data_IF_442395101700
#
_entry.id   IF_442395101700
#
_cell.length_a   1.000
_cell.length_b   1.000
_cell.length_c   1.000
_cell.angle_alpha   90.00
_cell.angle_beta   90.00
_cell.angle_gamma   90.00
#
_symmetry.space_group_name_H-M   'P 1'
#
loop_
_entity.id
_entity.type
_entity.pdbx_description
1 polymer ?
#
# COMPACT_ATOMS: atom_id res chain seq x y z
N UNK A 1 45.66 -6.45 -19.02
CA UNK A 1 44.13 -6.45 -18.26
C UNK A 1 43.89 -5.44 -17.47
N UNK A 2 44.03 -3.95 -18.05
CA UNK A 2 43.66 -2.92 -17.25
C UNK A 2 42.95 -1.77 -17.47
N UNK A 3 42.30 -1.72 -19.44
CA UNK A 3 41.90 -1.19 -19.83
C UNK A 3 40.63 -1.41 -19.83
N UNK A 4 39.91 -2.82 -19.67
CA UNK A 4 38.39 -2.70 -19.41
C UNK A 4 37.68 -2.18 -18.20
N UNK A 5 38.44 -1.89 -17.16
CA UNK A 5 37.93 -1.42 -15.73
C UNK A 5 37.77 0.26 -16.62
N UNK A 6 38.55 0.47 -17.10
CA UNK A 6 38.37 2.33 -17.37
C UNK A 6 37.46 2.53 -18.07
N UNK A 7 36.43 1.58 -19.20
CA UNK A 7 34.89 1.69 -19.87
C UNK A 7 34.16 1.51 -18.66
N UNK A 8 34.34 1.03 -18.23
CA UNK A 8 32.88 0.84 -17.09
C UNK A 8 32.39 1.78 -16.25
N UNK A 9 33.70 2.96 -15.57
CA UNK A 9 33.53 4.12 -15.42
C UNK A 9 33.42 5.38 -15.70
N UNK A 10 33.41 5.33 -17.02
CA UNK A 10 32.88 6.63 -18.17
C UNK A 10 31.76 6.11 -18.61
N UNK A 11 30.77 5.15 -18.36
CA UNK A 11 29.74 5.07 -18.39
C UNK A 11 28.77 6.81 -18.51
N UNK A 12 28.94 7.93 -18.75
CA UNK A 12 28.41 9.42 -18.85
C UNK A 12 27.42 9.24 -17.51
N UNK A 13 27.58 9.74 -16.69
CA UNK A 13 26.73 10.74 -15.61
C UNK A 13 26.05 11.60 -16.82
N UNK A 14 25.06 11.65 -17.43
CA UNK A 14 23.46 12.33 -17.88
C UNK A 14 23.90 12.97 -16.89
N UNK A 15 23.90 14.54 -17.17
CA UNK A 15 23.66 15.71 -16.30
C UNK A 15 22.70 16.29 -16.08
N UNK A 16 21.85 15.82 -15.16
CA UNK A 16 20.85 16.07 -14.42
C UNK A 16 20.35 17.77 -15.05
N UNK A 17 19.43 18.13 -16.25
CA UNK A 17 19.06 19.44 -16.79
C UNK A 17 18.60 20.25 -15.31
N UNK A 18 18.80 21.36 -15.55
CA UNK A 18 18.65 22.90 -14.49
C UNK A 18 17.29 22.46 -14.03
N UNK A 19 16.82 21.97 -13.15
CA UNK A 19 15.96 21.52 -11.91
C UNK A 19 15.64 23.44 -12.05
N UNK A 20 14.28 23.81 -12.34
CA UNK A 20 13.88 25.32 -11.77
C UNK A 20 13.02 25.19 -10.55
N UNK A 21 13.32 24.24 -9.46
CA UNK A 21 12.76 23.80 -8.73
C UNK A 21 13.88 23.37 -7.59
N UNK A 22 14.11 24.17 -6.33
CA UNK A 22 14.55 24.22 -5.29
C UNK A 22 15.51 22.48 -5.02
N UNK A 23 16.48 22.06 -4.80
CA UNK A 23 16.29 20.68 -4.17
C UNK A 23 15.35 20.94 -2.67
N UNK A 24 14.27 19.96 -2.85
CA UNK A 24 13.31 19.79 -1.94
C UNK A 24 14.55 18.82 -1.02
N UNK A 25 15.07 19.30 -0.10
CA UNK A 25 16.05 18.88 1.32
C UNK A 25 14.52 17.85 1.69
N UNK A 26 14.64 17.15 1.97
CA UNK A 26 13.91 15.66 2.34
C UNK A 26 14.43 16.10 3.78
N UNK A 27 13.37 17.17 4.60
CA UNK A 27 13.06 17.16 5.88
C UNK A 27 13.35 16.10 6.34
N UNK A 28 14.46 15.67 7.60
CA UNK A 28 14.07 14.90 8.37
C UNK A 28 12.85 14.14 8.98
N UNK A 29 12.68 12.85 8.53
CA UNK A 29 11.57 12.82 9.18
C UNK A 29 11.74 12.22 10.78
N UNK A 30 10.67 13.85 11.33
CA UNK A 30 10.88 13.66 12.68
C UNK A 30 9.86 12.77 12.83
N UNK A 31 10.75 11.60 12.91
CA UNK A 31 9.92 10.20 14.26
C UNK A 31 10.01 10.76 15.41
N UNK A 32 8.72 12.25 15.23
CA UNK A 32 8.17 12.59 16.93
C UNK A 32 8.29 11.44 17.25
N UNK A 33 7.98 10.68 18.30
CA UNK A 33 7.80 10.31 19.49
C UNK A 33 6.52 10.59 20.02
N UNK A 34 5.56 11.38 18.98
CA UNK A 34 4.39 12.22 19.40
C UNK A 34 3.55 11.70 19.05
N UNK A 35 2.82 10.00 19.29
CA UNK A 35 1.77 9.45 19.43
C UNK A 35 1.76 8.16 20.20
N UNK A 36 2.34 8.37 21.57
CA UNK A 36 1.78 7.58 22.90
C UNK A 36 0.51 8.13 22.93
N UNK A 37 -0.23 9.29 22.65
CA UNK A 37 -1.59 9.69 22.90
C UNK A 37 -2.64 8.65 22.25
N UNK A 38 -3.19 7.47 22.63
CA UNK A 38 -4.61 6.77 21.91
C UNK A 38 -4.52 6.61 20.69
N UNK A 39 -3.62 6.17 19.64
CA UNK A 39 -4.56 5.80 18.41
C UNK A 39 -6.21 5.85 18.53
N UNK A 40 -6.66 6.78 17.82
CA UNK A 40 -8.33 6.40 18.01
C UNK A 40 -8.95 4.95 17.59
N UNK A 41 -8.19 5.04 16.64
CA UNK A 41 -8.96 3.39 16.13
C UNK A 41 -7.97 1.96 16.36
N UNK A 42 -7.56 2.59 17.52
CA UNK A 42 -7.12 0.63 17.67
C UNK A 42 -7.76 0.18 18.79
N UNK A 43 -9.21 0.60 19.22
CA UNK A 43 -10.26 -0.16 19.59
C UNK A 43 -11.53 -0.66 18.85
N UNK A 44 -10.96 -0.18 17.01
CA UNK A 44 -11.84 -0.61 15.86
C UNK A 44 -10.82 -2.34 15.43
N UNK A 45 -12.01 -3.03 15.74
CA UNK A 45 -11.80 -4.58 15.50
C UNK A 45 -11.44 -4.38 13.74
N UNK A 46 -11.91 -3.93 12.99
CA UNK A 46 -11.84 -3.30 11.21
C UNK A 46 -10.07 -3.13 11.02
N UNK A 47 -9.91 -2.22 11.77
CA UNK A 47 -8.76 -0.94 11.79
C UNK A 47 -7.50 -2.53 12.24
N UNK A 48 -7.87 -3.59 13.25
CA UNK A 48 -6.65 -3.80 13.65
C UNK A 48 -6.48 -5.31 12.94
N UNK A 49 -7.38 -5.74 12.26
CA UNK A 49 -7.32 -6.39 11.28
C UNK A 49 -6.74 -6.03 9.91
N UNK A 50 -7.19 -4.95 9.48
CA UNK A 50 -6.74 -4.52 8.56
C UNK A 50 -5.04 -4.07 8.56
N UNK A 51 -4.58 -3.40 10.05
CA UNK A 51 -2.94 -3.38 9.92
C UNK A 51 -2.35 -4.41 10.54
N UNK A 52 -2.73 -5.37 11.13
CA UNK A 52 -2.47 -6.77 11.06
C UNK A 52 -1.99 -7.69 9.57
N UNK A 53 -3.23 -7.67 8.74
CA UNK A 53 -3.02 -8.07 7.73
C UNK A 53 -1.61 -7.20 6.62
N UNK A 54 -1.85 -6.21 7.16
CA UNK A 54 -0.33 -5.35 6.52
C UNK A 54 0.85 -5.42 7.25
N UNK A 55 1.20 -5.70 8.24
CA UNK A 55 2.22 -6.09 8.47
C UNK A 55 2.49 -7.25 8.33
N UNK A 56 1.38 -8.23 8.49
CA UNK A 56 1.94 -9.53 7.79
C UNK A 56 2.67 -9.85 6.82
N UNK A 57 1.95 -9.34 5.59
CA UNK A 57 2.43 -8.72 4.35
C UNK A 57 3.69 -8.49 3.95
N UNK A 58 4.36 -7.30 5.10
CA UNK A 58 5.42 -6.50 5.04
C UNK A 58 6.71 -7.52 5.36
N UNK A 59 6.20 -8.44 6.18
CA UNK A 59 6.73 -9.62 7.18
C UNK A 59 7.41 -10.16 6.02
N UNK A 60 6.10 -10.87 5.79
CA UNK A 60 6.51 -11.94 4.27
C UNK A 60 7.08 -11.83 3.31
N UNK A 61 7.36 -10.64 3.11
CA UNK A 61 8.13 -9.61 2.08
C UNK A 61 9.01 -8.80 2.46
N UNK A 62 10.12 -8.78 3.56
CA UNK A 62 11.02 -8.39 4.25
C UNK A 62 11.97 -9.04 3.43
N UNK A 63 12.90 -8.17 3.17
CA UNK A 63 14.18 -8.64 2.47
C UNK A 63 13.77 -8.72 0.75
N UNK A 64 12.34 -8.73 0.47
CA UNK A 64 12.81 -9.01 -1.59
C UNK A 64 12.28 -7.91 -1.93
N UNK A 65 12.85 -7.85 -3.15
CA UNK A 65 12.67 -6.97 -4.36
C UNK A 65 11.80 -6.94 -4.64
N UNK A 66 10.27 -6.50 -4.37
CA UNK A 66 9.14 -7.09 -5.38
C UNK A 66 8.73 -6.04 -6.30
N UNK A 67 8.92 -6.39 -8.03
CA UNK A 67 8.71 -5.74 -8.84
C UNK A 67 6.97 -5.14 -9.48
N UNK A 68 6.64 -6.49 -9.18
CA UNK A 68 5.36 -6.51 -8.58
C UNK A 68 4.16 -6.28 -8.27
N UNK A 69 3.78 -5.19 -8.14
CA UNK A 69 2.98 -4.78 -6.89
C UNK A 69 1.15 -5.20 -7.11
N UNK A 70 0.80 -6.13 -8.11
CA UNK A 70 -0.28 -6.76 -8.02
C UNK A 70 -0.21 -8.00 -7.49
N UNK A 71 0.92 -8.50 -7.35
CA UNK A 71 1.53 -10.00 -6.09
C UNK A 71 1.12 -9.32 -4.95
N UNK A 72 1.61 -8.35 -4.60
CA UNK A 72 1.72 -7.74 -3.20
C UNK A 72 0.24 -7.06 -2.67
N UNK A 73 -0.86 -7.20 -4.07
CA UNK A 73 -2.33 -7.09 -3.40
C UNK A 73 -2.73 -7.62 -3.52
N UNK A 74 -2.29 -9.15 -4.34
CA UNK A 74 -3.09 -10.20 -4.19
C UNK A 74 -2.83 -10.94 -2.73
N UNK A 75 -1.30 -10.94 -2.28
CA UNK A 75 -0.99 -11.45 -0.90
C UNK A 75 -1.67 -10.62 0.41
N UNK A 76 -2.23 -9.18 0.24
CA UNK A 76 -2.75 -8.47 1.17
C UNK A 76 -4.22 -8.91 0.96
N UNK A 77 -4.88 -9.20 0.17
CA UNK A 77 -6.13 -9.87 -0.39
C UNK A 77 -6.58 -11.41 0.50
N UNK A 78 -6.17 -11.71 0.14
CA UNK A 78 -5.68 -13.33 0.55
C UNK A 78 -5.18 -13.06 1.64
N UNK A 79 -4.79 -12.78 3.09
CA UNK A 79 -4.33 -12.44 4.53
C UNK A 79 -5.25 -12.36 4.92
N UNK A 80 -5.75 -10.77 4.29
CA UNK A 80 -7.18 -10.18 5.22
C UNK A 80 -8.80 -11.10 4.91
N UNK A 81 -8.69 -11.90 3.49
CA UNK A 81 -9.44 -13.12 3.60
C UNK A 81 -9.19 -13.95 5.43
N UNK A 82 -8.65 -14.24 5.24
CA UNK A 82 -8.22 -15.60 6.34
C UNK A 82 -7.92 -15.01 7.61
N UNK A 83 -7.64 -13.70 7.85
CA UNK A 83 -8.05 -13.03 8.98
C UNK A 83 -9.66 -12.61 9.67
N UNK A 84 -10.14 -12.40 8.40
CA UNK A 84 -11.20 -12.18 8.36
C UNK A 84 -11.96 -13.32 8.93
N UNK A 85 -12.17 -14.59 7.99
CA UNK A 85 -12.87 -15.85 8.20
C UNK A 85 -12.29 -16.61 9.38
N UNK A 86 -10.99 -16.48 9.94
CA UNK A 86 -10.81 -16.89 11.31
C UNK A 86 -11.60 -16.09 12.40
N UNK A 87 -11.63 -15.04 12.56
CA UNK A 87 -12.36 -14.00 13.30
C UNK A 87 -13.75 -14.30 13.06
N UNK A 88 -14.48 -14.37 12.35
CA UNK A 88 -15.53 -14.77 11.65
C UNK A 88 -16.74 -15.97 12.78
N UNK A 89 -15.35 -16.61 12.30
CA UNK A 89 -15.41 -18.74 13.54
C UNK A 89 -15.54 -18.36 14.93
N UNK A 90 -14.50 -16.89 15.81
CA UNK A 90 -14.48 -17.15 17.20
C UNK A 90 -16.11 -16.38 17.50
N UNK A 91 -16.08 -17.73 18.36
CA UNK A 91 -17.40 -17.67 19.54
C UNK A 91 -17.08 -16.82 20.57
N UNK A 92 -15.93 -15.97 20.43
CA UNK A 92 -16.09 -14.80 21.74
C UNK A 92 -16.18 -13.59 21.13
N UNK A 93 -16.17 -13.77 19.86
CA UNK A 93 -16.49 -12.47 19.68
C UNK A 93 -17.55 -11.66 19.04
N UNK A 94 -18.34 -10.58 20.09
CA UNK A 94 -19.55 -9.95 19.85
C UNK A 94 -20.36 -10.10 18.40
N UNK A 95 -21.34 -10.30 18.52
CA UNK A 95 -22.01 -10.19 17.32
C UNK A 95 -22.21 -9.39 16.60
N UNK A 96 -22.14 -8.00 17.06
CA UNK A 96 -22.28 -6.60 16.98
C UNK A 96 -20.78 -6.58 15.65
N UNK A 97 -19.49 -7.15 16.61
CA UNK A 97 -18.26 -7.38 15.63
C UNK A 97 -18.40 -7.94 14.51
N UNK A 98 -18.96 -8.99 14.73
CA UNK A 98 -18.95 -10.36 13.47
C UNK A 98 -19.79 -9.16 12.45
N UNK A 99 -21.42 -8.73 12.76
CA UNK A 99 -21.65 -8.07 11.63
C UNK A 99 -20.96 -6.66 11.08
N UNK A 100 -20.50 -6.00 11.78
CA UNK A 100 -19.19 -5.25 11.14
C UNK A 100 -17.82 -5.89 10.22
N UNK A 101 -17.43 -6.80 10.99
CA UNK A 101 -16.71 -7.64 9.70
C UNK A 101 -17.19 -8.28 8.66
N UNK A 102 -18.34 -8.88 8.33
CA UNK A 102 -19.05 -9.29 7.85
C UNK A 102 -19.12 -8.04 6.09
N UNK A 103 -20.04 -6.62 7.06
CA UNK A 103 -20.37 -5.96 6.05
C UNK A 103 -18.86 -5.15 5.59
N UNK A 104 -17.70 -4.85 5.99
CA UNK A 104 -16.64 -4.53 5.75
C UNK A 104 -16.02 -5.80 4.79
N UNK A 105 -16.22 -7.11 4.97
CA UNK A 105 -15.76 -8.08 3.96
C UNK A 105 -16.46 -8.05 2.69
N UNK A 106 -17.60 -7.77 2.92
CA UNK A 106 -18.37 -7.77 1.49
C UNK A 106 -17.58 -6.10 0.93
N UNK A 107 -17.69 -5.44 1.91
CA UNK A 107 -16.79 -4.11 0.78
C UNK A 107 -15.92 -4.01 0.20
N UNK A 108 -14.66 -5.05 0.70
CA UNK A 108 -13.56 -5.25 0.16
C UNK A 108 -13.47 -6.03 -0.96
N UNK A 109 -14.56 -7.41 -1.07
CA UNK A 109 -14.98 -7.75 -1.86
C UNK A 109 -15.08 -6.88 -3.29
N UNK A 110 -16.66 -5.91 -3.49
CA UNK A 110 -17.01 -5.32 -4.12
C UNK A 110 -15.58 -4.57 -4.60
N UNK A 111 -15.27 -3.81 -4.05
CA UNK A 111 -14.06 -3.02 -4.33
C UNK A 111 -12.80 -4.05 -5.05
N UNK A 112 -12.38 -5.10 -5.08
CA UNK A 112 -11.40 -5.98 -5.21
C UNK A 112 -11.87 -6.83 -6.74
N UNK A 113 -13.27 -6.83 -6.29
CA UNK A 113 -13.11 -7.63 -8.20
C UNK A 113 -14.32 -6.74 -9.06
N UNK A 114 -14.72 -6.08 -8.76
CA UNK A 114 -15.39 -4.95 -10.03
C UNK A 114 -14.73 -3.20 -10.31
N UNK A 115 -14.36 -2.91 -9.38
CA UNK A 115 -13.16 -1.32 -9.48
C UNK A 115 -12.41 -1.69 -9.96
N UNK A 116 -12.24 -2.63 -10.78
CA UNK A 116 -10.37 -1.99 -11.76
C UNK A 116 -10.74 -0.52 -12.15
N UNK A 117 -9.19 0.28 -11.56
CA UNK A 117 -8.84 1.75 -11.10
C UNK A 117 -8.98 2.15 -12.79
N UNK A 118 -9.78 2.05 -13.58
CA UNK A 118 -9.86 1.81 -15.30
C UNK A 118 -11.28 3.13 -15.56
N UNK A 119 -11.89 2.67 -14.98
CA UNK A 119 -12.80 3.88 -14.48
C UNK A 119 -12.53 5.31 -13.87
N UNK A 120 -12.58 6.06 -14.37
CA UNK A 120 -12.63 7.62 -14.26
C UNK A 120 -13.16 7.79 -12.99
N UNK A 121 -12.65 7.96 -11.58
CA UNK A 121 -14.47 8.73 -10.68
C UNK A 121 -14.91 9.62 -11.37
N UNK A 122 -16.01 9.34 -11.48
CA UNK A 122 -17.32 10.05 -12.10
C UNK A 122 -17.27 11.44 -12.03
N UNK A 123 -16.87 12.15 -12.69
CA UNK A 123 -16.55 13.93 -12.36
C UNK A 123 -15.01 14.13 -12.78
N UNK A 124 -14.05 13.78 -12.87
CA UNK A 124 -12.45 14.23 -13.20
C UNK A 124 -12.64 14.00 -14.49
N UNK A 125 -13.10 15.76 -15.24
CA UNK A 125 -13.11 15.73 -16.36
C UNK A 125 -11.08 15.92 -17.10
N UNK A 126 -10.41 14.76 -17.63
CA UNK A 126 -9.08 15.15 -17.99
C UNK A 126 -9.05 16.00 -19.08
N UNK A 127 -8.48 17.02 -18.92
CA UNK A 127 -8.86 18.33 -19.77
C UNK A 127 -7.46 17.61 -21.36
N UNK A 128 -7.90 17.27 -22.17
CA UNK A 128 -7.10 17.02 -23.32
C UNK A 128 -7.24 15.45 -24.16
N UNK A 129 -8.27 14.89 -23.62
CA UNK A 129 -8.58 13.87 -24.72
C UNK A 129 -9.16 13.93 -26.11
N UNK A 130 -8.97 15.10 -26.86
CA UNK A 130 -9.69 15.65 -28.09
C UNK A 130 -8.47 15.46 -28.96
N UNK A 131 -7.90 14.62 -29.57
CA UNK A 131 -7.53 14.90 -31.15
C UNK A 131 -6.86 13.38 -31.80
N UNK A 132 -7.51 12.45 -32.26
CA UNK A 132 -7.23 12.06 -33.89
C UNK A 132 -8.67 11.40 -34.16
#
# INVERSE_FOLDING_TARGET
>A
MKQWLNKLLRRELVAPAPSHFPPTELMPSQRRASEAGSHPLRHSLTYRIKRDALMIVAEMNRGATMENCEMLARQLAFVQKELIQAAYHDETLPKEQRVALAKYHALNIRQGLGERRTQPMRGIVTPGASRA
#
